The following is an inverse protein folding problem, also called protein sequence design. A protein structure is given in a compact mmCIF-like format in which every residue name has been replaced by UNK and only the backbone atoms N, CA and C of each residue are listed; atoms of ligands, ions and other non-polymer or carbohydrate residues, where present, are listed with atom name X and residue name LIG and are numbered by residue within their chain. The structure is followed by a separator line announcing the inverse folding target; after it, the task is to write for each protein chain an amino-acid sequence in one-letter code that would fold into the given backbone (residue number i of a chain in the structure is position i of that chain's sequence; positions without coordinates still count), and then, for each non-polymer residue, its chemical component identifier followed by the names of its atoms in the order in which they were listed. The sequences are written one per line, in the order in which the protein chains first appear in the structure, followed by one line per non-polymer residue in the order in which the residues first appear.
data_IF_108004605144
#
_entry.id   IF_108004605144
#
_cell.length_a   1.000
_cell.length_b   1.000
_cell.length_c   1.000
_cell.angle_alpha   90.00
_cell.angle_beta   90.00
_cell.angle_gamma   90.00
#
_symmetry.space_group_name_H-M   'P 1'
#
loop_
_entity.id
_entity.type
_entity.pdbx_description
1 polymer ?
#
# COMPACT_ATOMS: atom_id res chain seq x y z
N UNK A 1 11.07 -3.51 4.82
CA UNK A 1 13.03 -3.95 5.35
C UNK A 1 13.53 -4.49 5.75
N UNK A 2 12.95 -4.49 7.26
CA UNK A 2 13.61 -5.54 8.39
C UNK A 2 13.07 -7.43 7.50
N UNK A 3 11.91 -7.39 7.24
CA UNK A 3 11.42 -8.81 6.73
C UNK A 3 12.30 -8.88 5.61
N UNK A 4 12.57 -7.99 4.84
CA UNK A 4 12.84 -8.39 3.53
C UNK A 4 14.42 -8.94 3.46
N UNK A 5 15.14 -8.22 4.29
CA UNK A 5 16.59 -9.18 4.74
C UNK A 5 16.38 -10.48 5.46
N UNK A 6 15.79 -10.66 6.20
CA UNK A 6 14.99 -11.66 6.78
C UNK A 6 15.02 -13.07 5.94
N UNK A 7 14.50 -12.58 5.08
CA UNK A 7 14.04 -13.57 3.78
C UNK A 7 15.38 -13.53 2.61
N UNK A 8 15.66 -12.24 2.39
CA UNK A 8 17.30 -12.90 1.63
C UNK A 8 18.25 -13.56 2.61
N UNK A 9 18.33 -13.22 4.06
CA UNK A 9 19.18 -14.09 4.80
C UNK A 9 19.05 -15.30 4.79
N UNK A 10 17.43 -15.91 4.31
CA UNK A 10 17.24 -17.30 5.02
C UNK A 10 18.41 -18.43 3.69
N UNK A 11 18.51 -19.39 4.13
CA UNK A 11 19.15 -20.58 3.42
C UNK A 11 18.82 -20.83 2.02
N UNK A 12 17.64 -20.64 1.96
CA UNK A 12 17.44 -20.99 0.82
C UNK A 12 17.34 -19.90 -1.15
N UNK A 13 18.37 -18.70 -0.25
CA UNK A 13 19.11 -17.83 -1.47
C UNK A 13 20.85 -17.89 -1.18
N UNK A 14 20.85 -18.39 0.00
CA UNK A 14 22.55 -18.38 0.01
C UNK A 14 23.21 -18.55 -0.90
N UNK A 15 22.56 -19.47 -2.41
CA UNK A 15 23.52 -19.56 -3.52
C UNK A 15 23.75 -18.31 -4.69
N UNK A 16 22.32 -17.72 -3.89
CA UNK A 16 22.28 -16.37 -5.10
C UNK A 16 23.59 -14.94 -4.55
N UNK A 17 24.24 -15.32 -3.46
CA UNK A 17 25.02 -14.52 -3.40
C UNK A 17 24.87 -13.12 -3.22
N UNK A 18 23.49 -12.33 -2.47
CA UNK A 18 22.36 -11.46 -2.76
C UNK A 18 23.80 -10.34 -2.16
N UNK A 19 23.94 -8.96 -2.10
CA UNK A 19 24.16 -8.15 -1.58
C UNK A 19 23.45 -6.98 -1.22
N UNK A 20 23.61 -6.29 -0.27
CA UNK A 20 22.07 -5.13 -0.10
C UNK A 20 22.86 -3.54 -0.97
N UNK A 21 22.04 -3.41 -1.79
CA UNK A 21 22.72 -2.44 -2.22
C UNK A 21 22.02 -0.82 -1.81
N UNK A 22 20.35 -1.05 -1.14
CA UNK A 22 20.14 -0.01 -0.51
C UNK A 22 18.79 -0.51 0.36
N UNK A 23 18.52 0.12 1.68
CA UNK A 23 18.91 1.24 2.32
C UNK A 23 20.76 1.08 2.39
N UNK A 24 20.84 -0.08 2.40
CA UNK A 24 22.73 -0.94 2.66
C UNK A 24 22.85 -0.95 3.74
N UNK A 25 23.75 -1.73 4.92
CA UNK A 25 24.02 -2.77 5.89
C UNK A 25 24.42 -1.83 7.22
N UNK A 26 24.62 -0.41 6.81
CA UNK A 26 25.00 0.53 7.82
C UNK A 26 23.41 1.06 8.52
N UNK A 27 22.34 1.08 7.85
CA UNK A 27 20.93 1.76 8.27
C UNK A 27 20.47 0.25 9.06
N UNK A 28 20.48 0.40 10.37
CA UNK A 28 20.64 -0.53 11.42
C UNK A 28 19.02 -0.90 12.10
N UNK A 29 18.98 0.68 12.66
CA UNK A 29 17.87 1.17 13.54
C UNK A 29 16.74 1.23 13.00
N UNK A 30 15.67 1.20 13.96
CA UNK A 30 14.05 1.55 13.50
C UNK A 30 14.27 2.46 12.80
N UNK A 31 14.75 3.96 14.01
CA UNK A 31 14.76 5.25 13.27
C UNK A 31 15.14 5.28 12.18
N UNK A 32 16.56 4.90 11.64
CA UNK A 32 16.67 5.16 10.61
C UNK A 32 16.14 4.03 9.03
N UNK A 33 15.94 3.44 8.99
CA UNK A 33 14.82 2.35 8.74
C UNK A 33 13.52 3.53 8.38
N UNK A 34 12.99 3.85 9.53
CA UNK A 34 11.72 4.52 9.56
C UNK A 34 11.85 5.79 8.05
N UNK A 35 13.07 6.57 8.40
CA UNK A 35 14.09 7.54 7.47
C UNK A 35 13.91 7.69 6.21
N UNK A 36 14.68 6.27 5.75
CA UNK A 36 14.84 5.67 4.55
C UNK A 36 13.43 5.74 3.96
N UNK A 37 12.47 4.42 4.48
CA UNK A 37 10.99 4.16 4.18
C UNK A 37 10.81 5.73 3.34
N UNK A 38 10.62 6.83 4.77
CA UNK A 38 10.16 8.04 4.17
C UNK A 38 10.61 8.99 3.53
N UNK A 39 12.10 8.97 2.89
CA UNK A 39 12.61 9.37 1.98
C UNK A 39 12.81 8.90 0.48
N UNK A 40 12.46 7.72 0.25
CA UNK A 40 12.62 6.70 -0.37
C UNK A 40 11.18 6.14 -1.20
N UNK A 41 9.91 5.83 0.06
CA UNK A 41 8.86 5.22 -0.44
C UNK A 41 8.13 5.79 -1.98
N UNK A 42 7.54 4.91 -2.92
CA UNK A 42 7.16 5.23 -3.32
C UNK A 42 6.02 4.49 -3.54
N UNK A 43 5.11 5.18 -4.14
CA UNK A 43 3.42 4.37 -4.43
C UNK A 43 3.41 3.55 -5.09
N UNK A 44 2.98 2.36 -4.98
CA UNK A 44 2.55 1.33 -6.14
C UNK A 44 1.46 1.65 -7.04
N UNK A 45 0.98 3.01 -6.86
CA UNK A 45 -0.22 3.50 -7.80
C UNK A 45 -1.28 2.67 -7.79
N UNK A 46 -1.72 2.21 -7.23
CA UNK A 46 -2.83 1.97 -6.20
C UNK A 46 -3.70 2.84 -5.63
N UNK A 47 -4.26 3.75 -6.07
CA UNK A 47 -5.22 5.24 -5.26
C UNK A 47 -6.43 4.50 -5.76
N UNK A 48 -7.34 4.18 -4.29
CA UNK A 48 -8.76 3.83 -4.24
C UNK A 48 -9.51 4.48 -2.95
N UNK A 49 -10.78 4.46 -3.18
CA UNK A 49 -11.75 4.57 -2.22
C UNK A 49 -12.28 5.90 -2.08
N UNK A 50 -11.53 6.79 -2.56
CA UNK A 50 -12.30 8.46 -2.95
C UNK A 50 -13.31 8.49 -3.20
N UNK A 51 -14.35 7.66 -3.34
CA UNK A 51 -15.95 7.36 -3.54
C UNK A 51 -16.75 6.28 -3.31
N UNK A 52 -15.82 5.61 -1.57
CA UNK A 52 -16.06 4.29 -1.29
C UNK A 52 -17.67 4.04 -1.26
N UNK A 53 -17.89 2.93 -1.71
CA UNK A 53 -18.72 1.79 -1.51
C UNK A 53 -19.40 1.91 -0.04
N UNK A 54 -20.18 1.55 0.89
CA UNK A 54 -20.93 1.64 1.80
C UNK A 54 -21.79 1.90 2.73
N UNK A 55 -22.43 1.40 3.64
CA UNK A 55 -23.52 1.76 4.32
C UNK A 55 -23.29 2.86 5.58
N UNK A 56 -22.01 3.30 5.57
CA UNK A 56 -21.50 4.29 6.47
C UNK A 56 -21.99 5.53 6.44
N UNK A 57 -21.72 6.01 7.07
CA UNK A 57 -22.09 7.91 7.26
C UNK A 57 -21.67 8.45 6.26
N UNK A 58 -20.19 8.10 5.73
CA UNK A 58 -19.16 9.06 5.08
C UNK A 58 -19.48 8.25 3.78
N UNK A 59 -20.36 7.21 3.35
CA UNK A 59 -19.87 6.16 1.98
C UNK A 59 -20.83 7.63 1.00
N UNK A 60 -20.10 7.13 -0.25
CA UNK A 60 -20.31 8.41 -1.87
C UNK A 60 -21.48 7.24 -2.10
N UNK A 61 -21.11 6.45 -2.51
CA UNK A 61 -22.45 5.32 -3.19
C UNK A 61 -22.82 3.88 -2.09
N UNK A 62 -24.28 3.80 -2.51
CA UNK A 62 -24.38 2.19 -1.81
C UNK A 62 -23.51 0.68 -2.70
N UNK A 63 -23.85 -0.36 -2.04
CA UNK A 63 -23.88 -1.44 -2.82
C UNK A 63 -24.02 -1.73 -3.78
N UNK A 64 -24.85 -1.19 -4.34
CA UNK A 64 -25.69 -1.19 -6.03
C UNK A 64 -24.42 0.05 -6.47
N UNK A 65 -23.76 0.87 -6.15
CA UNK A 65 -22.82 1.72 -6.62
C UNK A 65 -23.45 3.01 -7.57
N UNK A 66 -24.99 3.10 -6.99
CA UNK A 66 -25.65 4.44 -6.68
C UNK A 66 -24.98 5.67 -5.74
N UNK A 67 -25.12 6.94 -6.47
CA UNK A 67 -24.23 7.96 -6.12
C UNK A 67 -25.34 8.11 -5.00
N UNK A 68 -25.39 8.50 -3.48
CA UNK A 68 -26.56 8.70 -2.42
C UNK A 68 -26.39 9.99 -2.59
N UNK A 69 -27.84 10.22 -2.58
CA UNK A 69 -28.77 11.44 -2.52
C UNK A 69 -28.77 12.27 -3.99
N UNK A 70 -28.28 11.50 -5.01
CA UNK A 70 -28.88 11.47 -6.61
C UNK A 70 -29.24 10.24 -6.91
N UNK A 71 -30.36 10.45 -8.35
CA UNK A 71 -30.52 9.23 -9.21
C UNK A 71 -29.99 9.55 -10.30
N UNK A 72 -30.05 8.20 -10.49
CA UNK A 72 -29.43 7.78 -12.44
C UNK A 72 -28.17 7.86 -12.34
N UNK A 73 -27.12 8.14 -11.16
CA UNK A 73 -25.78 8.25 -11.48
C UNK A 73 -25.24 7.21 -10.37
N UNK A 74 -24.36 6.21 -11.16
CA UNK A 74 -23.20 5.46 -10.46
C UNK A 74 -21.65 5.24 -10.69
N UNK A 75 -21.34 5.07 -10.17
CA UNK A 75 -19.31 5.04 -10.01
C UNK A 75 -19.20 3.74 -10.21
N UNK A 76 -18.32 3.51 -11.04
CA UNK A 76 -17.99 2.22 -11.65
C UNK A 76 -16.24 1.59 -11.85
N UNK A 77 -15.16 2.48 -10.73
CA UNK A 77 -13.87 2.28 -10.98
C UNK A 77 -13.44 2.53 -9.59
N UNK A 78 -12.09 2.16 -9.23
CA UNK A 78 -11.21 1.68 -8.29
C UNK A 78 -11.62 2.84 -6.91
N UNK A 79 -12.65 4.11 -6.99
CA UNK A 79 -12.98 5.19 -5.83
C UNK A 79 -13.69 4.57 -5.04
N UNK A 80 -14.27 3.21 -5.34
CA UNK A 80 -15.49 2.32 -5.07
C UNK A 80 -15.30 1.87 -3.91
N UNK A 81 -13.75 1.32 -4.00
CA UNK A 81 -13.71 0.55 -2.86
C UNK A 81 -13.44 0.60 -1.45
N UNK A 82 -14.12 0.01 -1.28
CA UNK A 82 -14.01 0.24 0.57
C UNK A 82 -12.67 -0.06 1.83
N UNK A 83 -12.68 0.42 2.67
CA UNK A 83 -11.18 0.44 3.66
C UNK A 83 -11.71 0.02 4.62
#
# INVERSE_FOLDING_TARGET
IATARAIVASGALSSWGAEEVAPGPAVTSAADLAGYARRFFGSYCHPVGTCAMGEHENAVVDPALRVRGLTGLRIADASVLPS
#
